data_IF_993043057017
#
_entry.id   IF_993043057017
#
_cell.length_a   1.000
_cell.length_b   1.000
_cell.length_c   1.000
_cell.angle_alpha   90.00
_cell.angle_beta   90.00
_cell.angle_gamma   90.00
#
_symmetry.space_group_name_H-M   'P 1'
#
loop_
_entity.id
_entity.type
_entity.pdbx_description
1 polymer ?
#
# COMPACT_ATOMS: atom_id res chain seq x y z
N UNK A 1 -2.24 -12.92 -14.33
CA UNK A 1 -2.76 -11.38 -14.25
C UNK A 1 -3.36 -11.57 -12.51
N UNK A 2 -2.29 -10.73 -11.28
CA UNK A 2 -2.86 -10.45 -10.27
C UNK A 2 -4.69 -10.46 -10.39
N UNK A 3 -5.01 -10.96 -8.48
CA UNK A 3 -6.07 -11.25 -8.51
C UNK A 3 -6.57 -9.97 -8.11
N UNK A 4 -6.06 -9.23 -6.46
CA UNK A 4 -6.21 -7.73 -6.46
C UNK A 4 -4.73 -6.99 -6.34
N UNK A 5 -4.78 -5.86 -6.33
CA UNK A 5 -4.18 -4.13 -5.68
C UNK A 5 -4.25 -4.08 -4.85
N UNK A 6 -3.18 -4.10 -3.73
CA UNK A 6 -3.28 -3.55 -2.47
C UNK A 6 -2.15 -2.71 -2.33
N UNK A 7 -2.80 -1.21 -1.71
CA UNK A 7 -1.83 -0.05 -1.41
C UNK A 7 -1.30 -0.09 0.14
N UNK A 8 0.02 -0.41 0.19
CA UNK A 8 0.48 0.03 1.71
C UNK A 8 1.35 1.32 2.19
N UNK A 9 0.95 1.96 3.34
CA UNK A 9 1.62 3.39 4.18
C UNK A 9 1.17 2.94 5.44
N UNK A 10 1.40 3.81 6.57
CA UNK A 10 2.68 4.79 5.98
C UNK A 10 3.92 4.18 5.93
N UNK A 11 4.91 4.97 5.36
CA UNK A 11 6.48 4.75 5.53
C UNK A 11 6.89 4.46 6.58
N UNK A 12 6.61 4.16 7.75
CA UNK A 12 6.76 3.55 9.22
C UNK A 12 6.35 2.30 8.87
N UNK A 13 4.89 1.86 8.36
CA UNK A 13 4.90 0.65 8.27
C UNK A 13 5.52 -0.21 7.18
N UNK A 14 6.54 0.43 6.49
CA UNK A 14 7.51 -0.53 5.41
C UNK A 14 8.40 -1.59 6.00
N UNK A 15 9.13 -0.72 6.87
CA UNK A 15 10.17 -2.23 7.42
C UNK A 15 9.96 -3.31 7.94
N UNK A 16 8.60 -2.84 8.38
CA UNK A 16 7.99 -4.62 8.94
C UNK A 16 7.18 -4.87 7.93
N UNK A 17 6.40 -4.25 7.28
CA UNK A 17 5.36 -5.07 6.19
C UNK A 17 6.38 -6.19 5.45
N UNK A 18 7.79 -5.89 5.38
CA UNK A 18 9.09 -6.86 4.35
C UNK A 18 8.52 -8.25 4.72
N UNK A 19 8.32 -8.36 6.12
CA UNK A 19 8.29 -9.43 6.86
C UNK A 19 6.96 -10.44 6.37
N UNK A 20 6.22 -9.59 5.70
CA UNK A 20 4.73 -10.63 5.02
C UNK A 20 4.50 -10.07 4.35
N UNK A 21 5.10 -9.70 3.29
CA UNK A 21 4.95 -9.70 1.54
C UNK A 21 4.72 -10.61 1.14
N UNK A 22 5.76 -11.90 1.49
CA UNK A 22 5.43 -13.09 0.66
C UNK A 22 4.55 -13.51 0.90
N UNK A 23 3.14 -13.35 2.01
CA UNK A 23 2.01 -14.06 2.13
C UNK A 23 0.80 -13.46 0.79
N UNK A 24 1.09 -11.90 0.89
CA UNK A 24 0.55 -11.31 -0.22
C UNK A 24 0.67 -11.81 -2.03
N UNK A 25 2.15 -11.94 -1.99
CA UNK A 25 2.66 -12.54 -3.58
C UNK A 25 1.88 -14.14 -3.46
N UNK A 26 1.90 -15.21 -2.52
CA UNK A 26 1.47 -15.99 -2.20
C UNK A 26 0.17 -16.34 -2.78
N UNK A 27 -0.71 -14.80 -2.55
CA UNK A 27 -2.22 -15.13 -2.70
C UNK A 27 -2.45 -14.47 -4.01
N UNK A 28 -1.64 -14.29 -5.15
CA UNK A 28 -1.46 -13.42 -6.34
C UNK A 28 -2.25 -12.28 -5.61
N UNK A 29 -1.52 -11.08 -4.90
CA UNK A 29 -1.77 -9.97 -4.80
C UNK A 29 -0.76 -8.58 -5.24
N UNK A 30 -0.90 -8.21 -5.83
CA UNK A 30 0.07 -7.21 -6.06
C UNK A 30 0.07 -6.11 -5.11
N UNK A 31 1.33 -5.95 -4.77
CA UNK A 31 1.46 -4.54 -3.66
C UNK A 31 2.15 -3.40 -4.29
N UNK A 32 1.33 -2.16 -4.03
CA UNK A 32 1.26 -0.91 -4.53
C UNK A 32 1.84 -0.11 -3.33
N UNK A 33 3.17 0.35 -3.29
CA UNK A 33 3.89 1.53 -2.89
C UNK A 33 4.04 2.63 -3.12
N UNK A 34 3.58 3.67 -2.53
CA UNK A 34 3.92 4.74 -3.21
C UNK A 34 4.74 5.64 -3.41
N UNK A 35 5.25 6.63 -4.76
CA UNK A 35 6.74 7.40 -4.23
C UNK A 35 6.55 7.80 -3.44
N UNK A 36 8.03 8.29 -3.11
CA UNK A 36 8.95 8.91 -1.67
C UNK A 36 7.50 10.70 -1.27
N UNK A 37 6.81 9.72 -0.15
CA UNK A 37 6.06 10.37 0.44
C UNK A 37 6.69 10.49 1.68
N UNK A 38 6.09 12.08 2.97
CA UNK A 38 6.59 12.00 4.25
C UNK A 38 6.09 10.93 4.90
N UNK A 39 5.66 11.10 6.04
CA UNK A 39 5.71 9.76 7.02
C UNK A 39 4.20 9.31 6.92
N UNK A 40 3.33 10.23 6.32
CA UNK A 40 1.90 9.75 6.10
C UNK A 40 1.41 10.40 4.23
N UNK A 41 0.23 9.71 3.95
CA UNK A 41 0.09 10.12 2.94
C UNK A 41 -1.07 11.15 3.29
N UNK A 42 -1.19 12.51 2.29
CA UNK A 42 -2.49 12.99 2.55
C UNK A 42 -3.41 12.92 1.43
N UNK A 43 -5.02 13.19 1.76
CA UNK A 43 -5.68 13.12 1.09
C UNK A 43 -5.63 13.04 -0.56
N UNK A 44 -4.96 14.75 -1.48
CA UNK A 44 -4.75 14.61 -1.93
C UNK A 44 -3.50 13.54 -3.09
N UNK A 45 -2.74 13.07 -2.20
CA UNK A 45 -1.97 12.29 -2.39
C UNK A 45 -2.76 10.64 -2.70
N UNK A 46 -3.71 10.74 -2.40
CA UNK A 46 -4.19 9.17 -2.30
C UNK A 46 -5.49 9.00 -2.40
N UNK A 47 -6.17 10.09 -3.10
CA UNK A 47 -6.92 10.13 -4.40
C UNK A 47 -6.92 9.80 -5.81
N UNK A 48 -5.34 9.99 -6.55
CA UNK A 48 -4.90 9.07 -7.37
C UNK A 48 -5.31 7.93 -7.24
N UNK A 49 -4.54 6.92 -6.23
CA UNK A 49 -3.98 5.94 -5.83
C UNK A 49 -5.37 5.33 -5.70
N UNK A 50 -6.07 5.71 -4.90
CA UNK A 50 -7.16 4.82 -4.27
C UNK A 50 -8.58 4.44 -5.37
N UNK A 51 -8.06 5.17 -6.80
CA UNK A 51 -8.80 4.88 -7.88
C UNK A 51 -8.82 3.37 -8.42
N UNK A 52 -7.57 2.45 -8.62
CA UNK A 52 -7.42 1.29 -9.19
C UNK A 52 -6.87 0.55 -7.67
N UNK A 53 -7.09 0.31 -7.08
CA UNK A 53 -6.62 -0.80 -5.37
C UNK A 53 -8.00 -1.55 -5.56
N UNK A 54 -7.60 -2.46 -4.93
CA UNK A 54 -9.10 -3.40 -4.25
C UNK A 54 -8.93 -3.23 -2.93
N UNK A 55 -8.32 -3.06 -2.26
CA UNK A 55 -7.79 -2.65 -0.45
C UNK A 55 -6.54 -2.07 -0.27
N UNK A 56 -6.42 -1.58 1.11
CA UNK A 56 -5.33 -0.83 1.59
C UNK A 56 -5.25 -1.39 2.62
N UNK A 57 -4.12 -1.73 3.26
CA UNK A 57 -3.38 -1.94 4.19
C UNK A 57 -2.58 0.14 4.69
N UNK A 58 -3.49 0.67 5.87
CA UNK A 58 -2.70 1.94 6.07
C UNK A 58 -2.62 1.86 7.79
N UNK A 59 -1.96 2.95 8.20
CA UNK A 59 -1.84 3.64 9.15
C UNK A 59 -2.39 4.95 9.53
N UNK A 60 -2.05 5.88 10.23
CA UNK A 60 -2.86 7.01 10.43
C UNK A 60 -2.43 7.94 9.06
N UNK A 61 -2.68 7.65 7.74
CA UNK A 61 -2.88 8.55 6.62
C UNK A 61 -4.09 9.27 7.01
N UNK A 62 -3.83 10.56 6.16
CA UNK A 62 -4.35 12.12 6.45
C UNK A 62 -5.52 12.19 5.29
#
# INVERSE_FOLDING_TARGET
MPKYKVLVSPNTLLPVFDNYKSILEENNIEVIIPPPFNEFLSEDELMPLVQDIDGVICGDDR
#
